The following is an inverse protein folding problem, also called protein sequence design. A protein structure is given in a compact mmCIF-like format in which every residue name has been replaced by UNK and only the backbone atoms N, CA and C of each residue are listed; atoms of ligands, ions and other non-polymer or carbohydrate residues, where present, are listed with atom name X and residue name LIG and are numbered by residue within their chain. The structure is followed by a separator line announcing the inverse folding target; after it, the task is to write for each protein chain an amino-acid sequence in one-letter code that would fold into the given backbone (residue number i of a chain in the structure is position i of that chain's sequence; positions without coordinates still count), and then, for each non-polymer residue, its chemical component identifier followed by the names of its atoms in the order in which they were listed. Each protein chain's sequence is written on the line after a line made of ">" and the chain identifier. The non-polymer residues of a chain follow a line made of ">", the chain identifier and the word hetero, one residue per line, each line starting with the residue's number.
data_IF_105988734388
#
_entry.id   IF_105988734388
#
_cell.length_a   1.000
_cell.length_b   1.000
_cell.length_c   1.000
_cell.angle_alpha   90.00
_cell.angle_beta   90.00
_cell.angle_gamma   90.00
#
_symmetry.space_group_name_H-M   'P 1'
#
loop_
_entity.id
_entity.type
_entity.pdbx_description
1 polymer ?
#
# COMPACT_ATOMS: atom_id res chain seq x y z
N UNK A 1 -0.63 -15.47 -32.89
CA UNK A 1 -0.32 -16.07 -31.88
C UNK A 1 0.45 -15.87 -30.74
N UNK A 2 -0.49 -16.09 -29.28
CA UNK A 2 0.16 -15.89 -28.44
C UNK A 2 1.06 -16.42 -27.71
N UNK A 3 2.33 -16.48 -27.60
CA UNK A 3 3.81 -17.20 -26.93
C UNK A 3 4.31 -16.53 -25.57
N UNK A 4 3.97 -17.61 -24.59
CA UNK A 4 4.23 -17.17 -23.28
C UNK A 4 5.56 -17.88 -22.72
N UNK A 5 6.14 -17.85 -21.08
CA UNK A 5 7.25 -18.53 -21.20
C UNK A 5 6.82 -19.84 -20.39
N UNK A 6 7.13 -20.57 -20.77
CA UNK A 6 6.49 -22.18 -20.10
C UNK A 6 7.07 -22.24 -18.64
N UNK A 7 6.20 -21.88 -17.59
CA UNK A 7 6.69 -22.51 -16.37
C UNK A 7 6.53 -23.76 -15.24
N UNK A 8 5.39 -24.53 -15.87
CA UNK A 8 5.34 -25.72 -15.28
C UNK A 8 4.83 -26.67 -16.69
N UNK A 9 4.52 -28.08 -16.38
CA UNK A 9 4.32 -28.52 -17.17
C UNK A 9 2.38 -29.17 -17.05
N UNK A 10 1.81 -29.43 -17.86
CA UNK A 10 0.44 -29.71 -17.50
C UNK A 10 -0.17 -29.41 -18.82
N UNK A 11 -1.66 -29.90 -18.42
CA UNK A 11 -2.66 -29.46 -18.67
C UNK A 11 -4.10 -28.74 -17.80
N UNK A 12 -4.46 -27.67 -17.48
CA UNK A 12 -5.39 -27.22 -16.27
C UNK A 12 -6.87 -26.87 -17.33
N UNK A 13 -7.56 -27.20 -16.04
CA UNK A 13 -9.18 -26.90 -17.01
C UNK A 13 -10.35 -26.61 -16.03
N UNK A 14 -10.45 -25.24 -16.35
CA UNK A 14 -10.99 -24.41 -14.95
C UNK A 14 -11.84 -23.52 -15.35
N UNK A 15 -12.22 -22.57 -14.56
CA UNK A 15 -12.89 -20.84 -14.92
C UNK A 15 -11.62 -20.26 -14.58
N UNK A 16 -11.74 -19.19 -15.07
CA UNK A 16 -10.62 -18.39 -14.99
C UNK A 16 -11.19 -16.57 -14.22
N UNK A 17 -10.40 -16.07 -13.85
CA UNK A 17 -10.69 -14.91 -12.97
C UNK A 17 -9.80 -13.92 -12.96
N UNK A 18 -10.60 -12.61 -13.51
CA UNK A 18 -9.57 -11.73 -14.09
C UNK A 18 -9.61 -11.22 -12.73
N UNK A 19 -7.99 -10.82 -12.35
CA UNK A 19 -7.92 -10.11 -11.30
C UNK A 19 -7.88 -8.72 -11.78
N UNK A 20 -8.69 -7.33 -11.41
CA UNK A 20 -8.55 -6.00 -12.26
C UNK A 20 -7.96 -5.45 -11.00
N UNK A 21 -6.35 -5.19 -11.67
CA UNK A 21 -5.77 -4.37 -10.88
C UNK A 21 -5.64 -2.80 -11.61
N UNK A 22 -7.00 -2.30 -11.43
CA UNK A 22 -6.88 -1.02 -12.32
C UNK A 22 -6.71 -0.17 -11.32
N UNK A 23 -5.76 1.01 -11.54
CA UNK A 23 -5.37 1.77 -10.73
C UNK A 23 -6.31 2.92 -10.22
N UNK A 24 -6.11 3.11 -8.84
CA UNK A 24 -7.49 3.63 -8.13
C UNK A 24 -7.28 5.26 -8.61
N UNK A 25 -8.70 5.87 -9.25
CA UNK A 25 -8.35 7.01 -9.54
C UNK A 25 -9.02 7.81 -8.35
N UNK A 26 -8.07 8.55 -7.81
CA UNK A 26 -8.14 9.27 -6.50
C UNK A 26 -8.25 11.02 -7.39
N UNK A 27 -9.06 11.24 -6.47
CA UNK A 27 -9.38 12.55 -6.90
C UNK A 27 -9.14 13.68 -5.52
N UNK A 28 -8.35 14.78 -6.14
CA UNK A 28 -7.94 15.58 -4.96
C UNK A 28 -9.11 16.63 -4.50
N UNK A 29 -9.46 16.10 -3.62
CA UNK A 29 -10.82 17.57 -3.09
C UNK A 29 -10.17 18.00 -1.85
N UNK A 30 -10.62 19.22 -1.84
CA UNK A 30 -10.28 20.28 -0.74
C UNK A 30 -11.20 20.34 0.11
N UNK A 31 -10.77 20.10 1.57
CA UNK A 31 -11.63 19.83 3.20
C UNK A 31 -11.70 21.30 3.61
N UNK A 32 -12.83 21.76 3.98
CA UNK A 32 -12.97 22.36 5.27
C UNK A 32 -12.21 22.77 6.27
N UNK A 33 -11.88 23.60 7.04
CA UNK A 33 -10.61 23.59 8.44
C UNK A 33 -10.96 23.28 9.35
N UNK A 34 -12.70 23.14 9.61
CA UNK A 34 -13.49 22.32 10.31
C UNK A 34 -13.77 20.92 10.17
N UNK A 35 -13.52 20.62 9.62
CA UNK A 35 -13.36 18.90 9.42
C UNK A 35 -11.98 18.11 9.11
N UNK A 36 -11.18 18.92 9.26
CA UNK A 36 -9.47 18.63 8.80
C UNK A 36 -9.15 17.31 9.99
N UNK A 37 -9.83 17.58 10.99
CA UNK A 37 -9.44 16.64 12.21
C UNK A 37 -9.84 15.31 11.65
N UNK A 38 -11.48 15.36 11.58
CA UNK A 38 -12.14 14.29 11.38
C UNK A 38 -11.47 13.46 10.13
N UNK A 39 -10.77 14.30 8.87
CA UNK A 39 -10.13 13.43 7.92
C UNK A 39 -8.79 12.59 8.27
N UNK A 40 -7.98 13.53 9.73
CA UNK A 40 -6.81 12.57 10.28
C UNK A 40 -7.49 11.84 11.00
N UNK A 41 -8.70 11.92 11.52
CA UNK A 41 -9.07 10.66 12.46
C UNK A 41 -9.50 9.42 11.39
N UNK A 42 -10.43 9.57 10.53
CA UNK A 42 -10.68 8.61 9.41
C UNK A 42 -9.45 7.83 8.48
N UNK A 43 -8.21 8.69 8.39
CA UNK A 43 -7.22 8.14 7.70
C UNK A 43 -6.33 7.45 8.85
N UNK A 44 -6.46 7.69 10.54
CA UNK A 44 -5.64 6.71 11.69
C UNK A 44 -7.23 5.24 11.22
N UNK A 45 -7.60 5.85 11.29
CA UNK A 45 -8.39 4.30 11.51
C UNK A 45 -8.09 3.24 10.31
N UNK A 46 -7.72 4.41 8.65
CA UNK A 46 -7.89 3.37 7.74
C UNK A 46 -6.50 2.43 7.61
N UNK A 47 -5.59 3.52 8.78
CA UNK A 47 -4.05 3.07 8.66
C UNK A 47 -4.37 1.75 9.60
N UNK A 48 -5.08 1.64 11.03
CA UNK A 48 -5.16 0.36 11.74
C UNK A 48 -5.73 -0.49 11.34
N UNK A 49 -6.80 -0.20 10.34
CA UNK A 49 -7.22 -1.65 9.94
C UNK A 49 -6.23 -2.50 8.92
N UNK A 50 -5.76 -1.22 7.96
CA UNK A 50 -4.87 -1.98 7.45
C UNK A 50 -3.75 -2.58 7.60
N UNK A 51 -2.93 -2.61 9.13
CA UNK A 51 -2.13 -2.86 9.90
C UNK A 51 -2.55 -4.21 11.07
N UNK A 52 -4.14 -4.41 11.07
CA UNK A 52 -4.97 -5.51 11.89
C UNK A 52 -5.12 -6.39 10.55
N UNK A 53 -5.21 -6.18 9.25
CA UNK A 53 -5.69 -7.24 8.30
C UNK A 53 -4.47 -7.94 8.11
N UNK A 54 -3.24 -6.77 7.39
CA UNK A 54 -1.62 -7.56 7.23
C UNK A 54 -1.35 -8.19 8.91
N UNK A 55 -1.17 -8.10 9.98
CA UNK A 55 -1.48 -9.37 10.79
C UNK A 55 -2.01 -10.24 10.56
N UNK A 56 -3.30 -10.47 10.55
CA UNK A 56 -3.98 -11.61 10.14
C UNK A 56 -3.37 -12.56 8.98
N UNK A 57 -3.27 -11.76 7.71
CA UNK A 57 -2.78 -11.90 6.57
C UNK A 57 -1.40 -13.29 6.95
N UNK A 58 -0.46 -12.66 8.30
CA UNK A 58 0.64 -12.80 8.38
C UNK A 58 0.21 -14.25 8.93
N UNK A 59 -0.32 -14.54 10.10
CA UNK A 59 -0.96 -15.40 10.66
C UNK A 59 -1.11 -17.22 9.86
N UNK A 60 -2.24 -16.09 9.22
CA UNK A 60 -2.33 -17.53 7.85
C UNK A 60 -1.29 -17.45 6.96
N UNK A 61 -0.58 -17.15 6.57
CA UNK A 61 0.58 -17.48 5.52
C UNK A 61 1.96 -17.97 6.51
N UNK A 62 2.20 -17.55 7.56
CA UNK A 62 3.11 -18.35 8.80
C UNK A 62 2.62 -19.91 8.68
N UNK A 63 1.18 -20.45 8.39
CA UNK A 63 1.18 -21.89 8.59
C UNK A 63 1.02 -22.30 7.12
N UNK A 64 1.53 -21.66 6.47
CA UNK A 64 1.75 -21.95 4.48
C UNK A 64 3.26 -22.09 4.33
N UNK A 65 3.64 -21.71 4.79
CA UNK A 65 5.22 -20.95 4.80
C UNK A 65 6.05 -20.23 5.53
N UNK A 66 6.83 -20.95 6.19
CA UNK A 66 7.25 -19.56 7.22
C UNK A 66 8.39 -18.72 6.41
N UNK A 67 8.74 -18.94 5.41
CA UNK A 67 9.64 -17.95 4.13
C UNK A 67 8.86 -16.60 4.01
N UNK A 68 7.38 -16.91 3.87
CA UNK A 68 6.55 -15.51 3.31
C UNK A 68 6.19 -14.81 4.77
N UNK A 69 6.28 -15.24 6.17
CA UNK A 69 5.88 -14.56 7.41
C UNK A 69 7.87 -13.17 7.21
N UNK A 70 8.61 -13.36 6.53
CA UNK A 70 9.36 -12.59 6.53
C UNK A 70 9.57 -11.52 6.02
N UNK A 71 8.81 -11.42 4.64
CA UNK A 71 8.39 -10.83 3.35
C UNK A 71 7.49 -9.27 4.20
N UNK A 72 6.26 -10.47 5.15
CA UNK A 72 5.12 -9.32 5.58
C UNK A 72 5.92 -8.69 7.21
N UNK A 73 6.91 -8.82 7.48
CA UNK A 73 7.54 -8.41 8.65
C UNK A 73 7.99 -6.96 8.25
N UNK A 74 8.87 -7.14 7.13
CA UNK A 74 9.16 -5.83 5.95
C UNK A 74 8.21 -4.94 5.76
N UNK A 75 6.72 -5.32 5.59
CA UNK A 75 5.45 -4.25 4.86
C UNK A 75 4.54 -3.61 6.75
N UNK A 76 5.12 -4.09 7.73
CA UNK A 76 4.65 -3.98 8.70
C UNK A 76 5.66 -3.05 9.62
N UNK A 77 6.86 -3.27 9.00
CA UNK A 77 7.94 -2.14 9.68
C UNK A 77 8.09 -0.66 8.86
N UNK A 78 7.59 -1.01 7.97
CA UNK A 78 7.12 0.49 6.47
C UNK A 78 5.87 1.28 7.58
N UNK A 79 5.20 0.03 7.72
CA UNK A 79 4.18 1.33 8.54
C UNK A 79 4.39 1.41 9.96
N UNK A 80 5.15 0.59 10.66
CA UNK A 80 5.31 1.23 12.12
C UNK A 80 6.47 2.47 11.91
N UNK A 81 7.39 2.56 11.19
CA UNK A 81 8.16 3.78 11.24
C UNK A 81 7.76 5.17 11.60
N UNK A 82 6.24 5.38 11.58
CA UNK A 82 5.60 6.45 11.44
C UNK A 82 5.89 7.90 10.61
N UNK A 83 6.56 7.96 10.00
CA UNK A 83 7.21 8.42 8.99
C UNK A 83 5.94 8.78 8.18
N UNK A 84 5.61 7.48 6.84
CA UNK A 84 4.51 8.08 6.41
C UNK A 84 3.40 8.35 6.82
N UNK A 85 3.25 7.54 8.06
CA UNK A 85 1.48 8.31 8.48
C UNK A 85 1.79 10.00 8.66
N UNK A 86 2.78 10.55 9.83
CA UNK A 86 2.70 11.52 10.18
C UNK A 86 3.22 12.12 8.74
N UNK A 87 4.06 12.34 7.55
CA UNK A 87 4.10 13.19 6.43
C UNK A 87 2.91 13.48 6.06
N UNK A 88 1.98 12.48 5.73
CA UNK A 88 0.65 11.95 5.21
C UNK A 88 -0.31 13.20 6.27
N UNK A 89 -0.64 13.09 7.03
CA UNK A 89 -1.87 13.89 8.73
C UNK A 89 -0.75 15.00 8.17
N UNK A 90 0.37 15.47 8.01
CA UNK A 90 0.95 17.62 7.90
C UNK A 90 0.05 17.20 6.37
N UNK A 91 0.60 16.65 5.19
CA UNK A 91 -0.35 16.65 4.40
C UNK A 91 -1.41 17.23 4.21
N UNK A 92 -2.32 16.36 5.36
CA UNK A 92 -3.99 16.65 5.01
C UNK A 92 -3.96 18.02 5.79
N UNK A 93 -3.09 18.46 6.90
CA UNK A 93 -3.78 19.89 7.89
C UNK A 93 -3.00 20.94 6.61
N UNK A 94 -1.85 20.81 6.36
CA UNK A 94 -1.37 22.01 5.89
C UNK A 94 -1.98 22.56 4.13
N UNK A 95 -2.12 21.19 3.72
CA UNK A 95 -2.51 21.70 2.50
C UNK A 95 -4.24 21.56 2.51
N UNK A 96 -4.70 21.02 3.20
CA UNK A 96 -6.36 20.81 3.43
C UNK A 96 -6.85 19.70 2.71
N UNK A 97 -6.33 18.94 2.34
CA UNK A 97 -6.55 18.21 0.99
C UNK A 97 -7.04 16.55 1.23
N UNK A 98 -8.10 16.01 0.82
CA UNK A 98 -8.48 14.26 1.04
C UNK A 98 -7.46 13.41 1.84
N UNK A 99 -7.34 12.61 2.80
CA UNK A 99 -6.75 11.73 2.83
C UNK A 99 -5.98 10.20 1.67
N UNK A 100 -6.57 10.18 1.09
CA UNK A 100 -6.85 9.49 -0.42
C UNK A 100 -5.46 10.17 -1.46
N UNK A 101 -5.40 11.80 -1.45
CA UNK A 101 -4.87 12.58 -2.14
C UNK A 101 -3.21 12.48 -1.74
N UNK A 102 -3.41 13.14 -0.42
CA UNK A 102 -2.41 13.11 0.53
C UNK A 102 -1.52 11.94 1.04
N UNK A 103 -1.41 11.15 1.33
CA UNK A 103 -1.41 9.67 1.15
C UNK A 103 -0.76 9.27 0.04
N UNK A 104 -0.83 9.09 -1.79
CA UNK A 104 -0.85 9.56 -2.85
C UNK A 104 0.64 10.21 -3.27
N UNK A 105 0.07 11.54 -2.81
CA UNK A 105 1.35 12.33 -2.99
C UNK A 105 2.57 12.05 -2.03
N UNK A 106 2.29 11.54 -0.61
CA UNK A 106 3.78 11.17 0.27
C UNK A 106 3.74 9.86 -0.30
N UNK A 107 3.42 8.86 -1.00
CA UNK A 107 3.58 7.64 -1.66
C UNK A 107 4.66 8.39 -2.59
N UNK A 108 4.29 8.78 -3.67
CA UNK A 108 5.20 9.33 -4.82
C UNK A 108 6.27 9.96 -3.97
N UNK A 109 6.18 10.95 -2.89
CA UNK A 109 7.72 11.19 -2.57
C UNK A 109 8.57 10.33 -2.47
N UNK A 110 7.89 9.27 -1.94
CA UNK A 110 9.27 8.04 -0.73
C UNK A 110 9.22 7.49 -2.03
N UNK A 111 8.50 6.84 -2.89
CA UNK A 111 8.81 6.49 -4.59
C UNK A 111 9.89 7.56 -5.10
N UNK A 112 9.87 8.35 -5.18
CA UNK A 112 11.21 9.60 -5.92
C UNK A 112 12.51 8.92 -4.88
N UNK A 113 12.54 9.20 -3.69
CA UNK A 113 13.65 8.88 -2.92
C UNK A 113 14.55 7.25 -3.22
N UNK A 114 13.65 6.53 -3.19
CA UNK A 114 13.50 4.89 -3.76
C UNK A 114 14.35 5.19 -5.21
N UNK A 115 14.06 5.82 -6.36
CA UNK A 115 14.57 5.67 -7.68
C UNK A 115 15.66 6.29 -7.84
N UNK A 116 15.73 7.22 -6.83
CA UNK A 116 17.12 8.04 -7.04
C UNK A 116 18.36 7.10 -6.63
N UNK A 117 17.88 5.92 -5.42
CA UNK A 117 19.31 4.68 -4.63
C UNK A 117 19.23 3.76 -6.13
N UNK A 118 20.49 3.49 -6.10
CA UNK A 118 20.96 2.53 -7.35
C UNK A 118 21.40 1.28 -6.25
N UNK A 119 20.25 0.72 -5.81
CA UNK A 119 19.78 -0.70 -5.32
C UNK A 119 18.87 -1.30 -5.57
N UNK A 120 19.56 -2.64 -6.05
CA UNK A 120 18.19 -3.53 -6.92
C UNK A 120 17.64 -4.10 -5.88
N UNK A 121 18.08 -4.24 -4.22
CA UNK A 121 17.37 -4.33 -3.32
C UNK A 121 16.12 -3.66 -2.79
N UNK A 122 16.77 -2.12 -2.65
CA UNK A 122 15.38 -1.18 -2.73
C UNK A 122 14.80 -1.25 -3.84
N UNK A 123 15.20 -1.34 -4.79
CA UNK A 123 13.70 -1.25 -5.75
C UNK A 123 12.81 -1.86 -5.15
N UNK A 124 12.66 -3.63 -5.05
CA UNK A 124 11.85 -3.84 -4.66
C UNK A 124 11.46 -3.70 -3.47
N UNK A 125 11.56 -2.73 -2.31
CA UNK A 125 10.56 -1.86 -1.60
C UNK A 125 10.04 -0.87 -2.10
N UNK A 126 10.07 -0.55 -3.10
CA UNK A 126 8.99 0.44 -3.66
C UNK A 126 7.99 -0.60 -4.13
N UNK A 127 7.93 -1.60 -4.75
CA UNK A 127 6.02 -2.06 -4.85
C UNK A 127 5.75 -2.59 -3.95
N UNK A 128 6.34 -3.03 -2.39
CA UNK A 128 6.31 -3.10 -1.33
C UNK A 128 5.53 -2.55 -0.08
N UNK A 129 5.98 -1.13 -0.68
CA UNK A 129 5.46 0.35 -0.16
C UNK A 129 3.96 0.61 -0.92
N UNK A 130 3.84 0.75 -2.25
CA UNK A 130 2.32 0.66 -3.40
C UNK A 130 1.58 -0.34 -2.60
N UNK A 131 1.98 -1.53 -2.72
CA UNK A 131 1.06 -2.42 -1.98
C UNK A 131 0.34 -1.94 -0.75
N UNK A 132 1.47 -1.18 0.37
CA UNK A 132 0.87 -0.91 2.01
C UNK A 132 -0.47 0.00 1.66
N UNK A 133 0.11 1.01 0.62
CA UNK A 133 -0.58 2.38 0.70
C UNK A 133 -1.91 1.98 -0.33
N UNK A 134 -1.43 1.12 -1.62
CA UNK A 134 -3.05 0.60 -1.91
C UNK A 134 -4.14 -0.08 -0.69
N UNK A 135 -3.71 -0.48 0.05
CA UNK A 135 -4.49 -1.72 1.52
C UNK A 135 -5.15 -0.32 2.07
N UNK A 136 -4.15 0.70 2.60
CA UNK A 136 -5.03 2.08 3.65
C UNK A 136 -6.05 2.72 2.43
N UNK A 137 -5.57 2.96 1.24
CA UNK A 137 -6.69 3.39 0.24
C UNK A 137 -8.02 2.70 0.25
N UNK A 138 -8.04 1.61 0.38
CA UNK A 138 -9.30 0.33 0.30
C UNK A 138 -9.58 0.49 1.61
N UNK A 139 -9.00 1.33 2.99
CA UNK A 139 -9.93 1.17 3.89
C UNK A 139 -10.56 2.40 4.06
N UNK A 140 -10.26 3.66 3.19
CA UNK A 140 -10.61 5.08 3.65
C UNK A 140 -11.73 5.17 2.92
#
# INVERSE_FOLDING_TARGET
>A
MNKGIPVSKGIAIGRAYILDRSKLCILKQNIESNTIENEVQRFREAVNTTKMQMQETKKRATTIAKKYSIILDTYTLLLDDDILVKDTINKIREEKINAEWAITETLNKFTNLFNNINDDYLKGKKDDLELVVHGVIKNL
#
